data_IF_748319069400
#
_entry.id   IF_748319069400
#
_cell.length_a   1.000
_cell.length_b   1.000
_cell.length_c   1.000
_cell.angle_alpha   90.00
_cell.angle_beta   90.00
_cell.angle_gamma   90.00
#
_symmetry.space_group_name_H-M   'P 1'
#
loop_
_entity.id
_entity.type
_entity.pdbx_description
1 polymer ?
#
# COMPACT_ATOMS: atom_id res chain seq x y z
N UNK A 1 -20.25 25.34 5.99
CA UNK A 1 -19.53 25.78 7.30
C UNK A 1 -18.54 26.63 6.59
N UNK A 2 -18.37 28.04 6.97
CA UNK A 2 -17.50 28.93 7.00
C UNK A 2 -16.34 29.05 6.56
N UNK A 3 -14.97 28.24 5.57
CA UNK A 3 -13.81 28.33 6.31
C UNK A 3 -12.92 29.90 5.87
N UNK A 4 -12.37 30.30 7.06
CA UNK A 4 -11.93 31.44 7.33
C UNK A 4 -10.90 31.75 6.70
N UNK A 5 -10.63 32.22 5.69
CA UNK A 5 -9.07 32.24 4.87
C UNK A 5 -8.48 33.54 5.67
N UNK A 6 -7.39 34.38 5.93
CA UNK A 6 -6.59 34.95 6.53
C UNK A 6 -6.04 35.85 4.81
N UNK A 7 -5.96 36.75 4.74
CA UNK A 7 -5.76 37.77 3.90
C UNK A 7 -4.08 37.02 3.21
N UNK A 8 -3.23 36.53 4.04
CA UNK A 8 -1.98 35.97 3.39
C UNK A 8 -2.02 34.37 2.92
N UNK A 9 -3.65 33.47 3.45
CA UNK A 9 -3.72 32.63 2.49
C UNK A 9 -4.48 32.73 1.88
N UNK A 10 -4.80 33.59 1.75
CA UNK A 10 -5.53 33.94 -0.12
C UNK A 10 -4.39 34.75 -1.08
N UNK A 11 -4.05 35.50 -0.74
CA UNK A 11 -2.78 35.79 -1.58
C UNK A 11 -1.81 34.62 -2.04
N UNK A 12 -1.32 33.65 -0.91
CA UNK A 12 -0.85 32.31 -1.18
C UNK A 12 -1.68 31.03 -2.16
N UNK A 13 -2.69 31.59 -1.90
CA UNK A 13 -3.79 30.37 -2.75
C UNK A 13 -3.85 31.11 -4.27
N UNK A 14 -4.18 32.47 -4.24
CA UNK A 14 -3.82 33.02 -5.90
C UNK A 14 -2.69 32.89 -6.57
N UNK A 15 -1.27 32.85 -5.62
CA UNK A 15 -0.01 32.86 -6.53
C UNK A 15 -0.02 31.43 -6.89
N UNK A 16 -0.60 30.25 -6.40
CA UNK A 16 -0.45 28.71 -6.49
C UNK A 16 -1.62 28.61 -7.54
N UNK A 17 -2.46 29.34 -7.63
CA UNK A 17 -3.57 28.67 -8.90
C UNK A 17 -2.78 29.33 -9.61
N UNK A 18 -2.37 30.75 -9.92
CA UNK A 18 -1.62 30.96 -11.28
C UNK A 18 -0.50 30.61 -12.08
N UNK A 19 0.38 29.73 -10.78
CA UNK A 19 1.90 29.35 -11.31
C UNK A 19 1.04 28.26 -11.72
N UNK A 20 0.26 26.83 -10.50
CA UNK A 20 -0.01 25.94 -11.23
C UNK A 20 -0.73 25.47 -12.31
N UNK A 21 -2.37 26.58 -11.99
CA UNK A 21 -3.39 25.99 -13.20
C UNK A 21 -3.96 25.30 -12.22
N UNK A 22 -4.08 24.99 -11.41
CA UNK A 22 -4.78 24.10 -10.49
C UNK A 22 -5.62 24.68 -9.75
N UNK A 23 -6.59 24.55 -9.72
CA UNK A 23 -7.71 25.13 -8.38
C UNK A 23 -7.70 25.13 -6.78
N UNK A 24 -7.44 25.44 -6.55
CA UNK A 24 -7.06 25.60 -4.95
C UNK A 24 -8.36 25.63 -3.97
N UNK A 25 -8.44 24.56 -3.18
CA UNK A 25 -9.80 25.03 -2.14
C UNK A 25 -9.34 25.92 -0.66
N UNK A 26 -8.20 25.15 -0.33
CA UNK A 26 -7.88 25.95 0.95
C UNK A 26 -6.13 25.92 1.08
N UNK A 27 -5.80 26.59 2.27
CA UNK A 27 -4.06 26.91 2.31
C UNK A 27 -4.08 26.67 3.73
N UNK A 28 -3.57 25.92 4.57
CA UNK A 28 -2.94 25.81 5.66
C UNK A 28 -1.54 26.06 5.70
N UNK A 29 -0.85 26.95 6.61
CA UNK A 29 0.19 27.67 6.65
C UNK A 29 0.79 27.25 8.27
N UNK A 30 1.27 26.55 8.46
CA UNK A 30 2.26 26.13 9.35
C UNK A 30 3.86 27.23 9.65
N UNK A 31 4.77 26.86 10.06
CA UNK A 31 5.83 27.48 10.54
C UNK A 31 6.53 26.88 9.12
N UNK A 32 6.76 25.54 9.48
CA UNK A 32 8.12 24.75 8.64
C UNK A 32 7.06 24.27 6.94
N UNK A 33 5.65 24.36 7.11
CA UNK A 33 5.23 23.83 5.82
C UNK A 33 4.27 24.71 5.79
N UNK A 34 3.59 24.92 4.20
CA UNK A 34 2.34 24.92 3.89
C UNK A 34 1.36 23.47 3.13
N UNK A 35 0.31 23.21 3.36
CA UNK A 35 -0.51 22.37 2.71
C UNK A 35 -1.69 23.13 2.16
N UNK A 36 -1.52 22.79 0.91
CA UNK A 36 -2.34 23.66 -0.50
C UNK A 36 -3.55 22.30 -0.69
N UNK A 37 -4.86 22.42 -0.12
CA UNK A 37 -5.70 21.03 -0.93
C UNK A 37 -6.48 21.61 -2.03
N UNK A 38 -6.19 20.78 -3.39
CA UNK A 38 -6.74 21.12 -4.54
C UNK A 38 -7.72 20.04 -4.82
N UNK A 39 -8.57 20.76 -5.92
CA UNK A 39 -9.68 20.22 -5.88
C UNK A 39 -9.56 18.68 -6.92
N UNK A 40 -10.15 17.98 -6.61
CA UNK A 40 -10.11 16.33 -7.15
C UNK A 40 -9.81 16.22 -8.87
N UNK A 41 -8.69 15.93 -9.10
CA UNK A 41 -7.79 15.10 -10.43
C UNK A 41 -6.81 16.79 -10.99
N UNK A 42 -6.72 17.53 -9.92
CA UNK A 42 -6.18 19.03 -10.02
C UNK A 42 -4.65 18.40 -9.53
N UNK A 43 -4.42 17.46 -9.23
CA UNK A 43 -3.17 17.00 -8.23
C UNK A 43 -1.86 16.91 -9.05
N UNK A 44 -2.17 16.51 -10.14
CA UNK A 44 -1.56 16.73 -11.63
C UNK A 44 -0.73 18.19 -11.89
N UNK A 45 -1.72 18.74 -12.30
CA UNK A 45 -1.08 20.06 -12.51
C UNK A 45 -0.72 20.77 -11.26
N UNK A 46 -1.12 20.77 -10.09
CA UNK A 46 -0.54 21.11 -8.71
C UNK A 46 0.78 21.08 -8.78
N UNK A 47 1.51 19.87 -8.93
CA UNK A 47 2.61 19.61 -8.81
C UNK A 47 3.93 19.75 -10.17
N UNK A 48 2.87 19.67 -11.68
CA UNK A 48 3.37 20.08 -12.76
C UNK A 48 4.09 19.18 -13.29
N UNK A 49 5.07 19.42 -14.35
CA UNK A 49 6.34 18.51 -15.03
C UNK A 49 7.12 18.55 -13.88
N UNK A 50 7.58 16.91 -13.53
CA UNK A 50 8.84 16.57 -12.55
C UNK A 50 8.85 17.50 -10.73
N UNK A 51 7.62 18.12 -10.98
CA UNK A 51 7.40 18.71 -9.70
C UNK A 51 7.91 20.63 -9.90
N UNK A 52 8.05 20.80 -10.65
CA UNK A 52 8.73 22.28 -10.99
C UNK A 52 7.88 23.40 -10.71
N UNK A 53 6.13 23.19 -10.28
CA UNK A 53 5.51 24.15 -9.77
C UNK A 53 5.77 24.19 -8.24
N UNK A 54 5.40 22.53 -7.48
CA UNK A 54 6.09 22.85 -6.01
C UNK A 54 7.20 23.45 -5.97
N UNK A 55 8.11 22.99 -6.79
CA UNK A 55 9.84 23.81 -6.42
C UNK A 55 9.09 24.88 -6.45
N UNK A 56 9.08 25.85 -7.14
CA UNK A 56 9.01 27.05 -7.70
C UNK A 56 8.08 27.80 -6.73
N UNK A 57 7.31 27.30 -6.39
CA UNK A 57 6.07 27.82 -5.07
C UNK A 57 7.34 27.66 -3.59
N UNK A 58 7.89 26.31 -3.71
CA UNK A 58 8.86 26.12 -2.41
C UNK A 58 9.75 27.39 -2.14
N UNK A 59 10.47 27.87 -3.29
CA UNK A 59 11.69 28.86 -3.47
C UNK A 59 10.92 30.13 -2.78
N UNK A 60 9.90 30.47 -3.27
CA UNK A 60 8.72 31.47 -3.57
C UNK A 60 8.46 31.71 -2.04
N UNK A 61 8.10 30.81 -1.18
CA UNK A 61 7.35 30.85 0.31
C UNK A 61 8.31 30.60 1.17
N UNK A 62 9.89 29.58 1.16
CA UNK A 62 10.77 29.23 1.61
C UNK A 62 10.35 28.48 3.07
N UNK A 63 9.32 27.42 2.40
CA UNK A 63 8.67 26.76 2.87
C UNK A 63 8.50 25.37 2.67
N UNK A 64 8.28 24.60 2.99
CA UNK A 64 7.83 22.92 2.22
C UNK A 64 6.62 23.19 2.07
N UNK A 65 6.33 22.35 0.70
CA UNK A 65 4.86 22.59 0.28
C UNK A 65 4.49 20.98 0.40
N UNK A 66 3.41 20.70 0.54
CA UNK A 66 2.57 19.70 0.24
C UNK A 66 1.02 19.66 -0.47
N UNK A 67 1.11 19.06 -0.92
CA UNK A 67 -0.31 19.50 -2.06
C UNK A 67 -0.91 17.91 -1.84
N UNK A 68 -2.49 18.36 -1.27
CA UNK A 68 -3.38 17.51 -0.54
C UNK A 68 -4.69 17.42 -2.07
N UNK A 69 -5.03 16.11 -2.24
CA UNK A 69 -6.10 15.96 -3.30
C UNK A 69 -7.62 16.30 -2.01
N UNK A 70 -8.61 17.11 -2.51
CA UNK A 70 -9.68 16.59 -1.96
C UNK A 70 -10.59 15.45 -2.38
N UNK A 71 -11.52 15.02 -1.06
CA UNK A 71 -12.43 14.20 -1.88
C UNK A 71 -13.90 14.00 -1.37
N UNK A 72 -14.87 14.03 -2.00
CA UNK A 72 -15.70 14.28 -1.46
C UNK A 72 -16.06 12.37 -0.33
N UNK A 73 -15.61 11.67 -0.63
CA UNK A 73 -15.33 10.64 0.33
C UNK A 73 -14.20 10.51 1.26
N UNK A 74 -14.70 10.91 2.38
CA UNK A 74 -14.06 10.75 3.61
C UNK A 74 -13.00 9.86 3.42
N UNK A 75 -13.25 8.63 3.22
CA UNK A 75 -12.09 7.49 3.43
C UNK A 75 -11.09 7.78 2.54
N UNK A 76 -11.13 8.11 1.76
CA UNK A 76 -10.13 8.63 0.24
C UNK A 76 -9.71 9.85 1.23
N UNK A 77 -10.46 11.01 1.48
CA UNK A 77 -9.66 12.07 2.07
C UNK A 77 -8.78 11.86 3.05
N UNK A 78 -9.36 11.00 4.08
CA UNK A 78 -8.33 11.27 5.08
C UNK A 78 -7.28 10.01 4.78
N UNK A 79 -7.13 9.21 3.79
CA UNK A 79 -5.67 8.54 2.97
C UNK A 79 -5.23 9.83 2.30
N UNK A 80 -5.69 10.66 1.49
CA UNK A 80 -5.07 11.92 1.19
C UNK A 80 -4.43 12.41 1.53
N UNK A 81 -4.72 12.98 2.83
CA UNK A 81 -4.10 13.76 4.01
C UNK A 81 -2.67 12.77 4.61
N UNK A 82 -3.02 11.94 4.72
CA UNK A 82 -1.64 11.08 5.23
C UNK A 82 -0.25 10.99 3.60
N UNK A 83 -0.69 11.17 2.60
CA UNK A 83 0.22 10.45 1.76
C UNK A 83 1.54 11.51 1.70
N UNK A 84 2.33 10.50 1.44
CA UNK A 84 2.52 9.33 0.82
C UNK A 84 2.21 8.04 1.47
N UNK A 85 1.87 8.45 3.23
CA UNK A 85 2.16 6.94 3.89
C UNK A 85 0.70 6.27 3.68
N UNK A 86 1.15 5.08 3.21
CA UNK A 86 -0.17 3.47 2.87
C UNK A 86 -0.67 3.87 4.39
N UNK A 87 -2.02 3.59 4.76
CA UNK A 87 -2.80 3.23 6.05
C UNK A 87 -3.63 1.88 5.68
N UNK A 88 -2.99 1.38 6.72
CA UNK A 88 -4.09 -0.42 6.77
C UNK A 88 -5.48 -0.39 6.50
N UNK A 89 -6.04 1.13 7.73
CA UNK A 89 -7.45 1.00 7.52
C UNK A 89 -7.74 1.81 8.15
N UNK A 90 -9.21 2.94 7.66
CA UNK A 90 -9.76 3.68 8.11
C UNK A 90 -11.13 3.59 8.30
N UNK A 91 -12.25 3.51 9.65
CA UNK A 91 -13.60 3.50 10.23
C UNK A 91 -13.67 5.21 10.97
N UNK A 92 -14.97 5.05 10.91
CA UNK A 92 -14.99 5.99 11.81
C UNK A 92 -16.57 6.48 12.72
N UNK A 93 -16.18 6.36 13.65
CA UNK A 93 -17.33 6.66 14.82
C UNK A 93 -17.65 7.63 15.33
N UNK A 94 -19.24 7.12 15.94
CA UNK A 94 -19.48 8.57 16.47
C UNK A 94 -19.71 8.49 17.82
N UNK A 95 -18.78 9.76 18.60
CA UNK A 95 -19.22 9.31 20.21
C UNK A 95 -19.23 10.79 20.74
N UNK A 96 -20.34 10.81 21.54
CA UNK A 96 -20.98 11.97 21.80
C UNK A 96 -21.51 12.77 21.02
N UNK A 97 -22.04 12.18 19.68
CA UNK A 97 -22.45 12.94 18.64
C UNK A 97 -21.26 13.68 17.99
N UNK A 98 -19.95 13.50 18.10
CA UNK A 98 -18.89 13.67 17.27
C UNK A 98 -18.40 12.99 16.58
N UNK A 99 -18.12 12.83 15.20
CA UNK A 99 -17.31 12.09 14.15
C UNK A 99 -15.98 12.08 14.60
N UNK A 100 -15.82 10.80 14.63
CA UNK A 100 -13.88 10.31 15.16
C UNK A 100 -13.29 9.63 14.02
N UNK A 101 -12.67 9.83 13.40
CA UNK A 101 -12.03 9.25 12.29
C UNK A 101 -10.91 8.48 12.90
N UNK A 102 -11.01 6.80 13.10
CA UNK A 102 -9.23 5.73 13.30
C UNK A 102 -9.00 5.29 12.43
N UNK A 103 -7.84 5.53 12.45
CA UNK A 103 -6.50 5.16 11.08
C UNK A 103 -5.88 4.12 12.04
N UNK A 104 -5.79 3.10 11.65
CA UNK A 104 -4.54 2.06 11.46
C UNK A 104 -3.41 2.22 10.57
N UNK A 105 -2.95 1.77 11.15
CA UNK A 105 -1.05 2.05 10.53
C UNK A 105 -0.09 1.26 10.93
N UNK A 106 0.52 0.79 10.05
CA UNK A 106 1.90 0.01 10.43
C UNK A 106 2.79 0.96 10.97
N UNK A 107 3.26 -0.22 12.51
CA UNK A 107 4.03 0.26 13.16
C UNK A 107 5.51 1.14 12.61
N UNK A 108 5.92 1.14 11.67
CA UNK A 108 6.88 1.57 10.80
C UNK A 108 6.85 3.25 10.29
N UNK A 109 5.33 3.62 10.12
CA UNK A 109 5.13 4.60 9.63
C UNK A 109 4.72 5.72 11.20
N UNK A 110 4.78 5.22 12.20
CA UNK A 110 4.04 5.86 13.27
C UNK A 110 4.61 7.03 13.71
N UNK A 111 5.92 7.06 13.48
CA UNK A 111 6.42 8.27 13.51
C UNK A 111 6.20 9.78 12.45
N UNK A 112 6.00 9.12 11.01
CA UNK A 112 5.98 9.63 10.38
C UNK A 112 4.13 10.86 10.62
N UNK A 113 3.51 9.22 10.46
CA UNK A 113 2.57 9.90 11.18
C UNK A 113 1.86 10.81 11.60
N UNK A 114 2.55 10.56 13.27
CA UNK A 114 2.35 11.26 14.52
C UNK A 114 2.89 12.51 14.12
N UNK A 115 4.41 12.33 13.43
CA UNK A 115 5.33 13.47 13.50
C UNK A 115 5.77 13.95 14.62
N UNK A 116 6.73 14.78 14.58
CA UNK A 116 7.55 15.44 15.92
C UNK A 116 6.66 16.49 16.61
N UNK A 117 6.02 15.94 17.96
CA UNK A 117 5.39 16.75 19.02
C UNK A 117 4.24 16.23 18.53
N UNK A 118 3.76 15.63 17.52
CA UNK A 118 1.70 15.21 17.23
C UNK A 118 1.55 16.57 16.20
N UNK A 119 2.71 17.38 15.74
CA UNK A 119 2.31 18.37 14.80
C UNK A 119 2.04 17.87 13.50
N UNK A 120 2.05 16.49 13.29
CA UNK A 120 1.68 16.59 11.55
C UNK A 120 0.07 15.62 11.80
N UNK A 121 -0.26 15.29 12.86
CA UNK A 121 -1.67 15.15 13.26
C UNK A 121 -2.23 15.80 13.39
N UNK A 122 -1.91 17.07 14.34
CA UNK A 122 -2.80 17.94 14.90
C UNK A 122 -3.33 18.86 13.06
N UNK A 123 -2.25 18.93 12.09
CA UNK A 123 -2.35 19.66 10.80
C UNK A 123 -3.13 18.71 10.17
N UNK A 124 -3.31 17.36 10.20
CA UNK A 124 -4.06 16.27 9.68
C UNK A 124 -5.84 16.45 10.04
N UNK A 125 -5.96 16.98 11.43
CA UNK A 125 -7.25 17.93 11.83
C UNK A 125 -8.11 18.61 11.63
N UNK A 126 -6.72 19.37 12.14
CA UNK A 126 -7.01 20.79 11.25
C UNK A 126 -7.66 21.21 10.08
N UNK A 127 -6.93 20.12 8.82
CA UNK A 127 -7.59 19.96 7.40
C UNK A 127 -9.07 19.54 7.30
N UNK A 128 -8.87 17.80 8.43
CA UNK A 128 -10.41 17.73 8.26
C UNK A 128 -11.75 18.23 8.92
N UNK A 129 -11.09 18.96 10.05
CA UNK A 129 -12.26 20.05 10.51
C UNK A 129 -12.84 21.26 9.66
N UNK A 130 -12.01 21.44 8.93
CA UNK A 130 -12.32 22.96 7.86
C UNK A 130 -12.96 22.28 6.42
N UNK A 131 -13.22 20.39 6.15
CA UNK A 131 -13.36 20.24 4.89
C UNK A 131 -14.73 19.16 5.54
N UNK A 132 -14.56 18.62 6.41
CA UNK A 132 -15.75 17.51 6.65
C UNK A 132 -16.22 17.62 8.22
N UNK A 133 -17.12 16.82 8.70
CA UNK A 133 -17.56 16.50 9.67
C UNK A 133 -16.60 15.99 10.94
N UNK A 134 -15.68 15.87 10.68
CA UNK A 134 -14.38 14.88 11.26
C UNK A 134 -13.75 15.80 12.13
N UNK A 135 -14.06 15.82 13.36
CA UNK A 135 -13.94 16.69 14.67
C UNK A 135 -12.19 16.02 14.96
N UNK A 136 -12.17 14.27 14.88
CA UNK A 136 -10.86 14.27 15.50
C UNK A 136 -10.33 12.70 14.75
N UNK A 137 -9.09 12.81 15.07
CA UNK A 137 -8.57 11.72 13.96
C UNK A 137 -7.38 10.88 15.35
N UNK A 138 -7.59 9.17 15.64
CA UNK A 138 -7.01 8.90 16.66
C UNK A 138 -6.25 7.42 15.79
N UNK A 139 -4.91 7.54 15.78
CA UNK A 139 -4.30 6.89 15.23
C UNK A 139 -4.25 5.46 16.20
N UNK A 140 -4.40 4.60 15.75
CA UNK A 140 -4.09 2.91 16.28
C UNK A 140 -2.90 2.08 15.25
N UNK A 141 -1.84 1.76 16.21
CA UNK A 141 -0.91 0.96 15.52
C UNK A 141 -1.49 -0.61 15.64
N UNK A 142 -1.30 -1.08 14.61
CA UNK A 142 -1.25 -2.38 14.32
C UNK A 142 -0.32 -3.05 14.90
N UNK A 143 -0.44 -4.37 15.64
CA UNK A 143 0.48 -5.28 16.05
C UNK A 143 1.25 -5.38 14.76
N UNK A 144 2.92 -5.55 15.21
CA UNK A 144 3.49 -6.40 14.51
C UNK A 144 2.98 -7.95 14.32
N UNK A 145 2.59 -7.98 13.37
CA UNK A 145 2.31 -9.76 13.66
C UNK A 145 3.85 -10.26 13.54
N UNK A 146 4.57 -10.45 14.09
CA UNK A 146 5.66 -11.32 13.99
C UNK A 146 5.32 -12.25 13.26
N UNK A 147 6.32 -12.55 11.75
CA UNK A 147 6.03 -13.42 10.91
C UNK A 147 6.39 -14.66 12.17
N UNK A 148 5.50 -15.45 12.26
CA UNK A 148 5.51 -16.77 12.79
C UNK A 148 6.47 -17.28 12.23
N UNK A 149 8.05 -17.25 12.69
CA UNK A 149 9.04 -17.98 12.36
C UNK A 149 8.79 -19.38 12.62
N UNK A 150 8.16 -19.59 11.12
CA UNK A 150 7.57 -21.20 11.54
C UNK A 150 9.24 -21.83 11.69
N UNK A 151 9.61 -22.24 13.09
CA UNK A 151 10.50 -23.26 13.57
C UNK A 151 10.40 -24.29 12.74
N UNK A 152 10.74 -24.30 11.62
CA UNK A 152 11.30 -25.46 10.74
C UNK A 152 11.92 -26.64 11.31
N UNK A 153 10.60 -26.94 12.13
CA UNK A 153 10.83 -28.37 11.89
C UNK A 153 11.66 -28.72 10.82
N UNK A 154 12.59 -30.33 11.53
CA UNK A 154 13.21 -30.41 10.40
C UNK A 154 13.55 -30.58 8.65
N UNK A 155 14.36 -30.06 8.24
CA UNK A 155 14.33 -30.68 6.54
C UNK A 155 13.55 -31.93 6.82
N UNK A 156 12.41 -32.13 5.88
CA UNK A 156 12.47 -33.47 5.38
C UNK A 156 13.39 -33.32 3.79
N UNK A 157 14.49 -33.74 4.04
CA UNK A 157 15.67 -33.67 2.74
C UNK A 157 14.33 -34.66 2.23
N UNK A 158 13.57 -34.55 0.80
CA UNK A 158 13.71 -35.43 -0.19
C UNK A 158 14.76 -35.73 -0.55
N UNK A 159 15.86 -37.03 -0.59
CA UNK A 159 16.50 -37.44 -1.07
C UNK A 159 15.99 -38.42 -1.85
N UNK A 160 16.14 -38.32 -3.41
CA UNK A 160 16.05 -39.71 -4.41
C UNK A 160 16.32 -41.11 -3.78
N UNK A 161 14.97 -41.46 -3.74
CA UNK A 161 15.30 -43.15 -3.22
C UNK A 161 15.06 -43.62 -4.92
N UNK A 162 16.43 -43.34 -5.86
CA UNK A 162 16.12 -43.87 -7.19
C UNK A 162 18.11 -44.37 -7.52
N UNK A 163 18.25 -44.71 -6.07
CA UNK A 163 19.93 -45.03 -6.61
C UNK A 163 20.25 -46.67 -5.50
N UNK A 164 19.64 -47.19 -5.52
CA UNK A 164 20.09 -47.69 -4.31
C UNK A 164 19.26 -48.91 -3.83
N UNK A 165 18.64 -49.64 -5.45
CA UNK A 165 18.44 -50.95 -5.89
C UNK A 165 19.10 -51.16 -7.23
N UNK A 166 19.78 -50.48 -7.72
CA UNK A 166 20.73 -51.03 -8.97
C UNK A 166 21.79 -51.49 -8.72
N UNK A 167 22.37 -51.87 -7.48
CA UNK A 167 23.71 -53.13 -7.39
C UNK A 167 23.51 -53.87 -6.49
N UNK A 168 22.35 -54.92 -5.83
CA UNK A 168 21.89 -55.79 -5.88
C UNK A 168 21.67 -56.88 -6.93
N UNK A 169 21.87 -56.49 -7.79
CA UNK A 169 21.41 -57.54 -9.07
C UNK A 169 22.57 -57.68 -10.14
N UNK A 170 24.00 -57.04 -9.52
CA UNK A 170 25.05 -57.46 -10.87
C UNK A 170 25.80 -58.72 -10.20
N UNK A 171 25.46 -59.15 -9.37
CA UNK A 171 25.88 -60.37 -8.95
C UNK A 171 25.35 -62.08 -9.35
N UNK A 172 24.13 -61.72 -10.33
CA UNK A 172 23.60 -62.36 -10.44
C UNK A 172 23.36 -63.22 -12.19
N UNK A 173 24.32 -62.76 -13.03
CA UNK A 173 24.46 -63.17 -14.73
C UNK A 173 25.76 -62.88 -14.47
N UNK A 174 26.63 -64.04 -14.17
CA UNK A 174 27.76 -64.59 -14.54
C UNK A 174 27.53 -66.24 -14.51
N UNK A 175 26.67 -66.27 -14.82
CA UNK A 175 26.40 -67.95 -15.60
C UNK A 175 25.72 -67.85 -16.92
N UNK A 176 26.13 -67.42 -17.82
CA UNK A 176 26.92 -68.00 -18.83
C UNK A 176 25.70 -69.29 -19.49
N UNK A 177 25.44 -68.39 -20.95
CA UNK A 177 25.27 -69.47 -21.66
C UNK A 177 24.54 -71.07 -21.68
N UNK A 178 22.95 -71.02 -22.11
CA UNK A 178 22.65 -71.90 -23.10
C UNK A 178 21.12 -71.71 -23.41
N UNK A 179 20.87 -71.86 -24.32
CA UNK A 179 19.77 -71.81 -25.34
C UNK A 179 18.99 -70.72 -25.26
N UNK A 180 19.00 -70.17 -26.78
CA UNK A 180 18.51 -69.88 -28.04
C UNK A 180 17.02 -71.32 -28.03
N UNK A 181 16.32 -70.47 -27.86
CA UNK A 181 15.34 -71.13 -29.44
C UNK A 181 13.44 -71.35 -28.61
N UNK A 182 12.55 -71.24 -29.57
CA UNK A 182 11.35 -71.28 -29.45
C UNK A 182 10.48 -70.29 -28.32
N UNK A 183 9.18 -70.10 -28.31
CA UNK A 183 8.36 -70.12 -29.44
C UNK A 183 7.08 -69.08 -29.36
N UNK A 184 6.94 -68.14 -30.22
CA UNK A 184 5.79 -67.88 -31.25
C UNK A 184 4.00 -68.25 -30.18
N UNK A 185 3.45 -67.05 -30.68
CA UNK A 185 2.19 -67.19 -30.94
C UNK A 185 1.27 -66.76 -29.23
N UNK A 186 0.25 -66.10 -28.91
CA UNK A 186 -1.12 -66.38 -29.79
C UNK A 186 -1.31 -64.80 -29.31
N UNK A 187 -2.41 -64.30 -30.28
CA UNK A 187 -3.80 -63.72 -30.39
C UNK A 187 -4.19 -62.72 -28.90
N UNK A 188 -4.89 -61.75 -29.27
CA UNK A 188 -5.80 -61.17 -30.12
C UNK A 188 -7.31 -60.21 -29.44
N UNK A 189 -7.44 -58.96 -30.36
CA UNK A 189 -8.63 -58.64 -29.95
C UNK A 189 -8.96 -57.45 -29.01
N UNK A 190 -9.41 -56.94 -28.62
CA UNK A 190 -10.90 -56.21 -29.64
C UNK A 190 -11.55 -54.68 -28.74
N UNK A 191 -11.28 -53.61 -29.36
CA UNK A 191 -12.78 -52.99 -29.77
C UNK A 191 -13.71 -52.27 -28.93
N UNK A 192 -12.97 -51.51 -28.18
CA UNK A 192 -14.56 -50.16 -28.35
C UNK A 192 -15.57 -49.83 -28.03
N UNK A 193 -16.33 -48.73 -27.59
CA UNK A 193 -17.46 -48.33 -27.21
C UNK A 193 -17.49 -47.74 -25.88
N UNK A 194 -17.64 -45.95 -25.59
CA UNK A 194 -18.60 -45.51 -25.50
C UNK A 194 -18.90 -45.21 -24.55
N UNK A 195 -20.09 -43.97 -23.56
CA UNK A 195 -20.39 -43.28 -24.31
C UNK A 195 -20.46 -41.68 -23.37
N UNK A 196 -20.81 -40.53 -23.70
CA UNK A 196 -21.38 -39.26 -23.43
C UNK A 196 -21.14 -39.48 -21.87
#
# INVERSE_FOLDING_TARGET
MKVRLTTEEIMKIGYFEKLSGATVIDCICDDDRIVFVVKEGDIGAAIGKGGENVKTAMEKFGKKIDIIEYSSDLKKFIKNIFAPIELEDVWFKKINGELIAYVRINPKFRRAVIGNRGRNIERAVQIARRHTDVKNIRVIVGNRRRPFRKRFGGKKVLRDTSKESVEMQAQATKTEETNTEQQQTETTNTTTEENQ
#
